data_IF_064869405565
#
_entry.id   IF_064869405565
#
_cell.length_a   1.000
_cell.length_b   1.000
_cell.length_c   1.000
_cell.angle_alpha   90.00
_cell.angle_beta   90.00
_cell.angle_gamma   90.00
#
_symmetry.space_group_name_H-M   'P 1'
#
loop_
_entity.id
_entity.type
_entity.pdbx_description
1 polymer ?
#
# COMPACT_ATOMS: atom_id res chain seq x y z
N UNK A 1 -9.50 54.41 24.40
CA UNK A 1 -10.08 53.84 23.23
C UNK A 1 -9.62 52.41 23.74
N UNK A 2 -10.66 51.35 23.22
CA UNK A 2 -10.67 50.26 23.69
C UNK A 2 -9.69 48.84 23.69
N UNK A 3 -9.43 48.29 25.00
CA UNK A 3 -8.89 47.32 24.87
C UNK A 3 -9.30 45.97 24.16
N UNK A 4 -8.73 45.50 23.14
CA UNK A 4 -9.29 44.48 22.43
C UNK A 4 -10.26 42.85 23.45
N UNK A 5 -10.68 42.73 23.89
CA UNK A 5 -10.82 41.23 24.68
C UNK A 5 -10.71 40.26 23.80
N UNK A 6 -9.09 39.23 24.21
CA UNK A 6 -9.10 38.33 23.74
C UNK A 6 -10.38 37.41 24.33
N UNK A 7 -10.75 35.96 23.28
CA UNK A 7 -11.32 35.27 23.67
C UNK A 7 -11.17 34.51 24.85
N UNK A 8 -11.62 34.47 25.98
CA UNK A 8 -11.11 33.75 27.18
C UNK A 8 -11.13 32.12 26.63
N UNK A 9 -10.31 31.01 26.81
CA UNK A 9 -11.03 29.86 27.03
C UNK A 9 -11.86 29.50 27.78
N UNK A 10 -12.19 29.03 28.03
CA UNK A 10 -14.02 28.16 28.26
C UNK A 10 -12.81 26.52 28.83
N UNK A 11 -12.08 27.43 29.65
CA UNK A 11 -11.55 25.66 30.48
C UNK A 11 -12.74 25.88 31.52
N UNK A 12 -13.79 25.09 30.84
CA UNK A 12 -14.55 24.55 31.92
C UNK A 12 -13.59 23.09 31.96
N UNK A 13 -13.02 23.15 33.13
CA UNK A 13 -12.68 21.61 33.95
C UNK A 13 -13.58 20.50 34.15
N UNK A 14 -14.49 20.40 33.19
CA UNK A 14 -15.77 19.20 33.24
C UNK A 14 -15.22 18.11 32.18
N UNK A 15 -14.73 17.53 32.76
CA UNK A 15 -14.28 15.85 31.86
C UNK A 15 -15.30 14.91 31.78
N UNK A 16 -16.63 15.84 31.19
CA UNK A 16 -17.53 14.88 30.64
C UNK A 16 -17.42 13.93 30.06
N UNK A 17 -17.11 12.91 29.80
CA UNK A 17 -17.43 12.10 28.87
C UNK A 17 -19.17 12.53 28.14
N UNK A 18 -18.89 12.81 27.07
CA UNK A 18 -19.70 13.64 26.39
C UNK A 18 -20.57 11.61 25.61
N UNK A 19 -21.55 11.65 25.92
CA UNK A 19 -22.00 10.19 25.08
C UNK A 19 -23.80 10.53 24.64
N UNK A 20 -23.38 10.27 23.34
CA UNK A 20 -24.75 10.17 21.89
C UNK A 20 -25.03 8.87 21.55
N UNK A 21 -25.99 8.66 21.99
CA UNK A 21 -26.09 6.59 21.95
C UNK A 21 -24.70 5.90 22.39
N UNK A 22 -24.16 4.94 21.90
CA UNK A 22 -23.69 4.14 21.82
C UNK A 22 -21.63 4.61 21.47
N UNK A 23 -22.23 5.90 21.29
CA UNK A 23 -20.55 7.03 20.62
C UNK A 23 -20.26 7.40 21.90
N UNK A 24 -18.84 7.48 22.21
CA UNK A 24 -18.66 8.20 23.50
C UNK A 24 -17.30 9.15 23.13
N UNK A 25 -17.25 10.36 23.43
CA UNK A 25 -16.54 11.22 22.73
C UNK A 25 -15.23 11.39 24.06
N UNK A 26 -13.93 11.37 23.81
CA UNK A 26 -12.81 11.81 24.59
C UNK A 26 -12.21 12.48 23.55
N UNK A 27 -11.51 13.50 24.43
CA UNK A 27 -10.94 14.07 24.43
C UNK A 27 -9.34 14.18 23.90
N UNK A 28 -9.25 12.90 23.74
CA UNK A 28 -7.59 12.37 23.52
C UNK A 28 -7.81 11.26 23.03
N UNK A 29 -9.26 10.61 22.31
CA UNK A 29 -9.15 9.36 21.07
C UNK A 29 -9.11 9.84 19.99
N UNK A 30 -7.46 9.41 19.92
CA UNK A 30 -6.81 9.62 18.36
C UNK A 30 -7.36 8.09 17.91
N UNK A 31 -7.60 7.73 16.47
CA UNK A 31 -8.26 6.83 15.58
C UNK A 31 -6.48 5.96 15.06
N UNK A 32 -6.97 4.93 16.15
CA UNK A 32 -5.64 3.79 15.79
C UNK A 32 -5.36 3.42 14.13
N UNK A 33 -6.81 3.70 13.23
CA UNK A 33 -6.98 3.49 12.25
C UNK A 33 -6.75 4.49 11.39
N UNK A 34 -5.14 5.25 11.35
CA UNK A 34 -5.04 6.41 10.80
C UNK A 34 -4.36 5.80 9.18
N UNK A 35 -4.29 4.39 8.93
CA UNK A 35 -4.76 3.81 8.12
C UNK A 35 -5.78 3.58 7.01
N UNK A 36 -6.06 4.06 6.68
CA UNK A 36 -7.04 4.15 5.35
C UNK A 36 -6.46 3.05 4.65
N UNK A 37 -7.33 1.79 4.57
CA UNK A 37 -7.20 0.39 4.14
C UNK A 37 -7.17 0.45 2.55
N UNK A 38 -6.98 -0.52 2.47
CA UNK A 38 -7.11 -1.06 0.73
C UNK A 38 -8.49 -1.18 0.33
N UNK A 39 -8.98 -0.53 -1.15
CA UNK A 39 -10.64 -1.05 -1.44
C UNK A 39 -10.33 -2.77 -1.71
N UNK A 40 -11.67 -3.21 -1.61
CA UNK A 40 -11.71 -4.37 -1.51
C UNK A 40 -11.57 -5.50 -2.45
N UNK A 41 -11.28 -4.50 -3.88
CA UNK A 41 -9.96 -4.98 -5.04
C UNK A 41 -9.38 -5.54 -4.47
N UNK A 42 -7.82 -4.82 -3.66
CA UNK A 42 -6.89 -4.57 -3.48
C UNK A 42 -6.84 -5.36 -2.54
N UNK A 43 -7.74 -5.66 -1.59
CA UNK A 43 -7.25 -6.02 -0.07
C UNK A 43 -7.66 -7.60 -0.51
N UNK A 44 -8.43 -7.77 -1.14
CA UNK A 44 -8.58 -9.01 -1.91
C UNK A 44 -7.01 -9.62 -2.34
N UNK A 45 -6.43 -9.35 -3.33
CA UNK A 45 -5.55 -9.80 -4.07
C UNK A 45 -4.17 -9.56 -2.96
N UNK A 46 -4.19 -8.52 -2.32
CA UNK A 46 -2.72 -8.69 -1.04
C UNK A 46 -3.38 -9.59 0.18
N UNK A 47 -4.27 -9.75 -0.02
CA UNK A 47 -4.28 -11.35 1.38
C UNK A 47 -4.09 -12.50 0.43
N UNK A 48 -4.00 -12.53 -0.79
CA UNK A 48 -3.70 -13.77 -1.33
C UNK A 48 -2.38 -13.82 -1.53
N UNK A 49 -2.01 -12.47 -1.45
CA UNK A 49 -0.46 -12.15 -2.41
C UNK A 49 -0.43 -13.05 -4.06
N UNK A 50 -1.18 -12.37 -4.85
CA UNK A 50 -1.78 -12.93 -5.73
C UNK A 50 -2.46 -12.07 -7.16
N UNK A 51 -1.92 -12.45 -8.01
CA UNK A 51 -2.82 -10.97 -9.49
C UNK A 51 -1.48 -9.69 -9.42
N UNK A 52 -1.73 -8.54 -10.24
CA UNK A 52 -0.82 -7.90 -10.45
C UNK A 52 -1.49 -6.95 -9.06
N UNK A 53 -0.30 -7.06 -8.14
CA UNK A 53 -0.53 -6.21 -7.09
C UNK A 53 0.69 -4.98 -7.24
N UNK A 54 0.05 -3.65 -8.07
CA UNK A 54 0.62 -2.35 -8.59
C UNK A 54 1.81 -1.94 -7.19
N UNK A 55 2.98 -1.17 -7.15
CA UNK A 55 3.94 -0.96 -5.70
C UNK A 55 2.99 0.59 -5.84
N UNK A 56 2.26 1.33 -7.02
CA UNK A 56 1.91 2.18 -6.31
C UNK A 56 0.58 2.90 -5.67
N UNK A 57 0.29 1.19 -5.56
CA UNK A 57 -1.06 1.11 -4.70
C UNK A 57 -0.39 1.47 -2.88
N UNK A 58 0.84 1.10 -3.11
CA UNK A 58 0.98 1.58 -1.41
C UNK A 58 1.79 3.08 -1.03
N UNK A 59 1.56 4.09 -1.90
CA UNK A 59 1.94 5.07 -1.68
C UNK A 59 0.86 6.10 -1.27
N UNK A 60 0.86 6.82 -0.12
CA UNK A 60 -0.39 7.28 0.70
C UNK A 60 -1.06 8.39 0.22
N UNK A 61 -0.40 8.91 -0.41
CA UNK A 61 -1.57 9.87 -1.48
C UNK A 61 -2.60 8.98 -2.02
N UNK A 62 -1.74 8.41 -2.55
CA UNK A 62 -2.66 7.87 -3.72
C UNK A 62 -3.40 6.45 -2.93
N UNK A 63 -3.31 5.95 -1.59
CA UNK A 63 -4.33 5.50 -0.65
C UNK A 63 -5.38 5.69 -0.55
N UNK A 64 -5.65 7.69 0.51
CA UNK A 64 -5.83 7.97 0.95
C UNK A 64 -7.38 9.02 -0.50
N UNK A 65 -6.82 8.97 -1.66
CA UNK A 65 -7.22 9.22 -2.68
C UNK A 65 -8.39 8.33 -3.15
N UNK A 66 -7.92 6.70 -3.84
CA UNK A 66 -8.65 5.63 -3.43
C UNK A 66 -9.63 5.45 -2.69
N UNK A 67 -9.55 5.75 -1.86
CA UNK A 67 -10.49 5.45 -0.26
C UNK A 67 -11.77 6.48 -0.85
N UNK A 68 -11.26 7.49 -0.87
CA UNK A 68 -12.19 8.97 -1.21
C UNK A 68 -13.36 8.78 -2.46
N UNK A 69 -12.43 7.96 -3.73
CA UNK A 69 -12.78 8.30 -4.55
C UNK A 69 -14.01 6.57 -4.20
N UNK A 70 -13.71 5.71 -3.94
CA UNK A 70 -14.10 4.45 -3.64
C UNK A 70 -15.41 4.52 -3.06
N UNK A 71 -15.55 5.42 -2.41
CA UNK A 71 -16.63 5.90 -1.54
C UNK A 71 -17.78 7.00 -2.05
N UNK A 72 -17.47 7.85 -2.53
CA UNK A 72 -17.62 8.54 -3.69
C UNK A 72 -18.64 7.26 -5.14
N UNK A 73 -18.05 6.95 -5.34
CA UNK A 73 -18.15 6.00 -6.54
C UNK A 73 -19.39 4.96 -5.71
N UNK A 74 -19.71 4.52 -4.57
CA UNK A 74 -20.54 3.53 -3.84
C UNK A 74 -22.22 4.83 -3.92
N UNK A 75 -21.26 5.57 -3.34
CA UNK A 75 -22.77 6.67 -3.03
C UNK A 75 -23.66 6.83 -4.72
N UNK A 76 -23.04 6.68 -5.68
CA UNK A 76 -23.78 6.94 -6.82
C UNK A 76 -24.24 5.68 -7.52
N UNK A 77 -23.79 4.47 -7.36
CA UNK A 77 -23.82 3.30 -7.65
C UNK A 77 -24.77 2.21 -6.52
N UNK A 78 -25.86 2.85 -6.58
CA UNK A 78 -26.89 1.68 -6.36
C UNK A 78 -27.42 0.55 -7.31
N UNK A 79 -26.71 0.45 -8.46
CA UNK A 79 -27.55 -0.13 -9.18
C UNK A 79 -27.09 -0.73 -10.86
N UNK A 80 -25.65 -0.98 -10.16
CA UNK A 80 -25.14 -1.50 -11.77
C UNK A 80 -23.76 -3.06 -10.95
N UNK A 81 -24.56 -4.30 -11.86
CA UNK A 81 -23.55 -5.30 -11.39
C UNK A 81 -22.26 -5.32 -12.39
N UNK A 82 -21.28 -4.53 -11.73
CA UNK A 82 -19.60 -4.82 -12.86
C UNK A 82 -19.15 -5.95 -12.65
N UNK A 83 -19.03 -5.94 -13.95
CA UNK A 83 -18.09 -7.49 -14.14
C UNK A 83 -16.84 -7.15 -13.34
N UNK A 84 -16.68 -8.54 -12.34
CA UNK A 84 -15.83 -8.53 -11.20
C UNK A 84 -14.39 -8.96 -11.34
N UNK A 85 -14.38 -8.99 -12.19
CA UNK A 85 -12.95 -9.19 -12.70
C UNK A 85 -11.70 -8.00 -12.71
N UNK A 86 -12.64 -7.12 -13.43
CA UNK A 86 -12.14 -5.75 -13.63
C UNK A 86 -11.61 -4.68 -12.70
N UNK A 87 -10.05 -4.02 -12.08
CA UNK A 87 -10.01 -2.59 -11.57
C UNK A 87 -10.96 -1.77 -12.11
N UNK A 88 -12.05 -1.46 -11.45
CA UNK A 88 -12.77 -0.07 -11.86
C UNK A 88 -12.71 1.08 -11.28
N UNK A 89 -11.44 1.08 -9.74
CA UNK A 89 -11.43 2.29 -8.80
C UNK A 89 -10.89 3.80 -9.10
N UNK A 90 -10.16 3.97 -8.13
CA UNK A 90 -9.24 5.21 -8.96
C UNK A 90 -8.07 5.03 -9.69
N UNK A 91 -8.00 5.36 -10.53
CA UNK A 91 -6.72 5.10 -11.23
C UNK A 91 -5.18 4.73 -10.30
N UNK A 92 -4.02 3.94 -11.14
CA UNK A 92 -3.25 3.79 -10.02
C UNK A 92 -2.11 4.47 -11.25
N UNK A 93 -1.00 5.49 -10.22
CA UNK A 93 0.35 5.59 -11.53
C UNK A 93 0.50 4.69 -12.00
N UNK A 94 1.44 4.86 -13.68
CA UNK A 94 1.86 3.97 -14.45
C UNK A 94 3.54 3.60 -13.40
N UNK A 95 3.87 2.53 -13.67
CA UNK A 95 5.12 1.89 -13.02
C UNK A 95 6.51 2.71 -13.19
N UNK A 96 6.32 3.37 -14.91
CA UNK A 96 7.67 3.85 -15.32
C UNK A 96 7.76 5.20 -15.29
N UNK A 97 6.72 5.82 -14.43
CA UNK A 97 6.88 7.01 -14.50
C UNK A 97 6.87 7.80 -13.23
N UNK A 98 7.34 6.58 -12.38
CA UNK A 98 7.91 7.40 -10.99
C UNK A 98 9.22 7.90 -10.64
N UNK A 99 9.05 8.94 -9.46
CA UNK A 99 10.28 9.59 -9.24
C UNK A 99 10.95 8.51 -7.94
N UNK A 100 12.22 8.92 -7.78
CA UNK A 100 13.06 8.12 -6.52
C UNK A 100 12.32 7.62 -5.11
N UNK A 101 11.74 9.33 -5.02
CA UNK A 101 11.08 9.47 -3.81
C UNK A 101 9.39 8.84 -3.81
N UNK A 102 8.89 8.81 -4.72
CA UNK A 102 7.64 7.96 -4.72
C UNK A 102 7.48 6.12 -4.90
N UNK A 103 8.74 5.94 -5.55
CA UNK A 103 9.54 4.30 -5.44
C UNK A 103 9.50 4.37 -3.75
N UNK A 104 10.10 4.95 -3.43
CA UNK A 104 10.76 4.67 -2.33
C UNK A 104 9.87 4.44 -1.47
N UNK A 105 8.77 6.04 -0.94
CA UNK A 105 7.52 5.77 -0.19
C UNK A 105 7.25 4.25 -0.30
N UNK A 106 6.81 3.95 -1.41
CA UNK A 106 5.99 3.21 -1.81
C UNK A 106 6.51 1.17 -1.59
N UNK A 107 7.55 1.49 -1.69
CA UNK A 107 8.52 0.44 -1.05
C UNK A 107 8.02 0.18 0.49
N UNK A 108 8.41 1.07 1.08
CA UNK A 108 8.26 1.11 2.31
C UNK A 108 6.93 0.90 2.90
N UNK A 109 6.11 1.36 2.66
CA UNK A 109 4.57 1.33 2.21
C UNK A 109 4.07 -0.35 2.26
N UNK A 110 4.94 -0.97 1.09
CA UNK A 110 4.28 -2.42 1.08
C UNK A 110 5.19 -3.28 1.55
N UNK A 111 6.03 -2.92 2.48
CA UNK A 111 6.63 -3.70 3.63
C UNK A 111 6.13 -3.57 4.79
N UNK A 112 5.94 -2.31 5.42
CA UNK A 112 5.19 -1.92 6.67
C UNK A 112 3.64 -2.60 6.14
N UNK A 113 2.83 -2.53 5.21
CA UNK A 113 1.73 -3.07 5.01
C UNK A 113 1.74 -4.63 5.09
N UNK A 114 2.67 -5.58 4.09
CA UNK A 114 2.80 -6.92 4.58
C UNK A 114 2.78 -7.48 5.80
N UNK A 115 3.87 -6.49 6.94
CA UNK A 115 4.16 -6.93 8.03
C UNK A 115 3.21 -6.71 8.91
N UNK A 116 2.54 -5.50 8.82
CA UNK A 116 2.23 -5.21 9.89
C UNK A 116 0.24 -5.02 9.79
N UNK A 117 -0.62 -5.30 8.67
CA UNK A 117 -1.57 -5.90 7.76
C UNK A 117 -1.92 -6.77 8.25
N UNK A 118 -0.90 -7.76 6.91
CA UNK A 118 -1.34 -9.14 6.38
C UNK A 118 -0.59 -10.06 6.98
N UNK A 119 0.28 -9.98 8.02
CA UNK A 119 1.08 -10.82 8.80
C UNK A 119 2.08 -11.79 7.96
N UNK A 120 2.03 -11.24 6.77
CA UNK A 120 3.48 -11.69 5.49
C UNK A 120 4.62 -11.89 6.16
N UNK A 121 5.02 -11.65 7.39
CA UNK A 121 6.69 -11.74 7.65
C UNK A 121 7.71 -12.54 7.03
N UNK A 122 7.52 -13.45 6.58
CA UNK A 122 8.55 -14.34 6.05
C UNK A 122 8.46 -13.43 4.29
N UNK A 123 7.85 -13.59 4.01
CA UNK A 123 7.65 -12.94 2.60
C UNK A 123 8.56 -11.34 2.55
N UNK A 124 8.16 -10.87 3.60
CA UNK A 124 8.68 -9.51 3.87
C UNK A 124 10.32 -9.49 3.82
N UNK A 125 10.20 -10.49 4.64
CA UNK A 125 12.40 -10.71 4.75
C UNK A 125 12.81 -10.47 3.50
N UNK A 126 11.98 -11.02 2.59
CA UNK A 126 12.39 -11.45 1.16
C UNK A 126 12.32 -10.33 -0.03
N UNK A 127 11.51 -9.55 0.44
CA UNK A 127 11.23 -8.25 -0.14
C UNK A 127 12.19 -7.22 0.40
N UNK A 128 12.97 -7.16 1.66
CA UNK A 128 14.18 -6.50 2.47
C UNK A 128 15.15 -6.72 1.16
N UNK A 129 15.05 -8.26 1.17
CA UNK A 129 17.02 -8.18 0.27
C UNK A 129 16.51 -8.28 -1.32
N UNK A 130 15.22 -8.31 -1.81
CA UNK A 130 14.95 -7.75 -3.09
C UNK A 130 15.11 -6.53 -3.34
N UNK A 131 15.04 -5.48 -2.16
CA UNK A 131 15.20 -4.35 -1.74
C UNK A 131 16.68 -3.82 -1.89
N UNK A 132 17.82 -4.67 -1.21
CA UNK A 132 19.32 -4.69 -1.37
C UNK A 132 19.98 -5.16 -2.64
N UNK A 133 19.51 -5.80 -3.16
CA UNK A 133 19.97 -6.18 -4.84
C UNK A 133 19.31 -4.56 -5.54
N UNK A 134 18.36 -4.17 -5.97
CA UNK A 134 17.44 -2.86 -6.13
C UNK A 134 18.57 -1.24 -5.76
N UNK A 135 19.04 -1.49 -4.23
CA UNK A 135 19.95 -0.63 -4.09
C UNK A 135 21.36 -0.41 -4.65
N UNK A 136 21.77 -2.01 -4.32
CA UNK A 136 22.98 -2.24 -5.10
C UNK A 136 22.84 -1.35 -6.64
N UNK A 137 22.41 -1.80 -7.30
CA UNK A 137 22.12 -1.68 -8.85
C UNK A 137 21.69 0.02 -8.95
N UNK A 138 20.75 0.49 -8.12
CA UNK A 138 20.65 2.05 -8.23
C UNK A 138 22.09 2.34 -7.28
N UNK A 139 23.21 1.95 -6.65
CA UNK A 139 24.19 3.04 -6.05
C UNK A 139 25.51 2.58 -7.51
N UNK A 140 25.33 1.62 -8.47
CA UNK A 140 26.09 0.75 -9.23
C UNK A 140 25.87 1.65 -10.65
N UNK A 141 24.20 1.83 -11.02
CA UNK A 141 23.77 1.96 -12.41
C UNK A 141 23.07 3.21 -12.58
N UNK A 142 22.79 3.43 -11.03
CA UNK A 142 21.37 4.55 -10.92
C UNK A 142 19.57 3.77 -11.18
N UNK A 143 19.05 5.13 -10.98
CA UNK A 143 17.51 5.07 -10.27
C UNK A 143 16.87 4.19 -11.96
N UNK A 144 17.26 4.44 -12.91
CA UNK A 144 15.94 4.16 -14.09
C UNK A 144 16.58 2.52 -14.11
N UNK A 145 17.54 2.00 -14.09
CA UNK A 145 18.26 0.71 -14.00
C UNK A 145 17.55 -0.01 -12.58
N UNK A 146 17.47 0.47 -11.13
CA UNK A 146 16.76 -0.31 -10.17
C UNK A 146 15.67 -0.33 -10.32
N UNK A 147 14.89 0.50 -11.09
CA UNK A 147 13.34 0.86 -11.04
C UNK A 147 12.84 -0.61 -12.07
N UNK A 148 13.73 -0.59 -13.36
CA UNK A 148 13.55 -1.56 -14.38
C UNK A 148 13.59 -2.99 -13.73
N UNK A 149 14.72 -3.51 -12.78
CA UNK A 149 15.14 -4.24 -12.59
C UNK A 149 13.96 -4.80 -11.59
N UNK A 150 13.32 -3.74 -10.50
CA UNK A 150 12.21 -4.17 -9.44
C UNK A 150 10.94 -4.32 -10.43
N UNK A 151 10.55 -3.47 -11.51
CA UNK A 151 9.53 -3.04 -12.56
C UNK A 151 9.30 -5.23 -12.93
N UNK A 152 10.61 -5.74 -13.40
CA UNK A 152 10.47 -6.80 -13.79
C UNK A 152 10.23 -7.86 -13.35
N UNK A 153 11.09 -7.80 -11.88
CA UNK A 153 10.87 -9.01 -10.95
C UNK A 153 9.93 -9.01 -10.34
N UNK A 154 9.19 -8.19 -9.77
CA UNK A 154 8.38 -8.28 -9.38
C UNK A 154 6.88 -8.64 -9.47
N UNK A 155 6.46 -8.24 -10.50
CA UNK A 155 5.35 -8.62 -11.46
C UNK A 155 4.95 -10.05 -11.05
N UNK A 156 6.41 -10.68 -11.82
CA UNK A 156 6.91 -12.43 -11.65
C UNK A 156 6.02 -13.19 -10.56
N UNK A 157 7.00 -12.59 -9.48
CA UNK A 157 6.44 -13.34 -8.49
C UNK A 157 5.02 -13.50 -7.77
N UNK A 158 4.16 -12.55 -8.37
CA UNK A 158 3.16 -12.48 -8.01
C UNK A 158 2.02 -13.65 -9.11
N UNK A 159 2.02 -13.45 -10.66
CA UNK A 159 1.81 -14.06 -11.18
C UNK A 159 1.54 -15.59 -11.39
N UNK A 160 3.21 -16.03 -10.90
CA UNK A 160 3.34 -17.60 -10.99
C UNK A 160 3.83 -17.57 -9.62
N UNK A 161 2.99 -18.72 -9.18
CA UNK A 161 2.91 -19.85 -8.19
C UNK A 161 4.09 -20.65 -8.39
N UNK A 162 4.73 -21.01 -7.26
CA UNK A 162 5.90 -22.34 -7.82
C UNK A 162 5.24 -24.02 -7.14
N UNK A 163 4.98 -24.37 -8.04
CA UNK A 163 4.73 -26.05 -7.67
C UNK A 163 5.73 -26.76 -7.00
N UNK A 164 5.76 -27.21 -5.65
CA UNK A 164 6.39 -28.12 -4.80
C UNK A 164 5.92 -29.21 -5.18
N UNK A 165 7.20 -30.46 -5.28
CA UNK A 165 7.00 -31.41 -5.54
C UNK A 165 5.75 -32.17 -4.95
N UNK A 166 5.34 -31.97 -3.98
CA UNK A 166 4.08 -32.80 -3.21
C UNK A 166 3.13 -32.26 -3.72
N UNK A 167 2.47 -30.77 -4.76
CA UNK A 167 1.90 -30.67 -5.42
C UNK A 167 1.21 -29.26 -4.45
N UNK A 168 1.77 -28.77 -3.43
CA UNK A 168 1.55 -27.55 -2.62
C UNK A 168 2.22 -26.27 -3.51
N UNK A 169 1.37 -25.31 -3.89
CA UNK A 169 1.57 -24.01 -4.65
C UNK A 169 2.49 -23.13 -3.41
N UNK A 170 3.64 -22.38 -3.54
CA UNK A 170 4.49 -21.77 -3.12
C UNK A 170 4.69 -20.64 -3.97
N UNK A 171 4.90 -19.34 -2.87
CA UNK A 171 5.06 -18.04 -3.44
C UNK A 171 7.50 -18.28 -3.77
N UNK A 172 7.12 -17.64 -5.16
CA UNK A 172 8.45 -17.75 -5.85
C UNK A 172 9.35 -16.63 -4.63
N UNK A 173 10.43 -17.15 -3.98
CA UNK A 173 11.64 -16.00 -2.98
C UNK A 173 11.86 -15.36 -4.22
N UNK A 174 11.29 -14.03 -3.87
CA UNK A 174 11.71 -12.56 -4.64
C UNK A 174 13.34 -12.59 -4.48
N UNK A 175 14.04 -12.50 -3.67
CA UNK A 175 15.42 -12.42 -3.59
C UNK A 175 15.92 -12.99 -3.97
N UNK A 176 15.74 -14.06 -4.53
CA UNK A 176 16.95 -14.85 -5.53
C UNK A 176 16.52 -14.46 -6.89
N UNK A 177 15.22 -14.34 -7.37
CA UNK A 177 14.86 -13.57 -8.48
C UNK A 177 15.64 -12.99 -9.42
N UNK A 178 17.23 -13.08 -9.61
CA UNK A 178 17.45 -12.44 -10.78
C UNK A 178 17.08 -12.67 -11.90
N UNK A 179 16.84 -11.83 -12.64
CA UNK A 179 16.50 -11.28 -14.19
C UNK A 179 17.62 -11.72 -14.51
N UNK A 180 18.16 -13.17 -15.13
CA UNK A 180 19.15 -13.62 -15.61
C UNK A 180 19.72 -12.20 -16.61
N UNK A 181 20.62 -11.31 -16.50
CA UNK A 181 21.08 -10.83 -17.73
C UNK A 181 21.26 -12.07 -19.10
N UNK A 182 21.12 -11.72 -19.93
CA UNK A 182 21.42 -12.53 -21.36
C UNK A 182 22.72 -12.22 -21.46
N UNK A 183 23.42 -12.59 -20.20
CA UNK A 183 24.95 -12.59 -20.64
C UNK A 183 25.53 -13.63 -21.61
N UNK A 184 25.33 -12.73 -22.87
CA UNK A 184 26.31 -13.06 -24.23
C UNK A 184 25.77 -12.62 -25.23
N UNK A 185 26.07 -11.30 -26.11
CA UNK A 185 26.22 -10.89 -27.34
C UNK A 185 27.57 -9.73 -27.15
#
# INVERSE_FOLDING_TARGET
MKARSQPHPIVSKDQRRLRLGELQFKLRAISKHNKMGFTPYFDKYIRKLKGPIPLTIFDENWKNLAILYHYKKQVKANNLSSNRNCYTGFPYPSKWFQTFAKWTSSQQGFHSTLVTKYGYKRFAKWLLAHKANANAILAEDGFMMALRYNIQVRPVCFAYWVTHDNGKKLIANISLLQLRSASSA
#
